data_IF_760879870807
#
_entry.id   IF_760879870807
#
_cell.length_a   1.000
_cell.length_b   1.000
_cell.length_c   1.000
_cell.angle_alpha   90.00
_cell.angle_beta   90.00
_cell.angle_gamma   90.00
#
_symmetry.space_group_name_H-M   'P 1'
#
loop_
_entity.id
_entity.type
_entity.pdbx_description
1 polymer ?
#
# COMPACT_ATOMS: atom_id res chain seq x y z
N UNK A 1 -43.09 20.55 -33.34
CA UNK A 1 -42.90 21.32 -34.28
C UNK A 1 -41.79 22.06 -33.57
N UNK A 2 -40.54 22.28 -33.89
CA UNK A 2 -39.17 23.13 -34.28
C UNK A 2 -38.82 23.68 -33.23
N UNK A 3 -37.33 23.21 -32.66
CA UNK A 3 -36.71 23.53 -33.36
C UNK A 3 -35.68 25.10 -32.59
N UNK A 4 -34.85 24.68 -31.46
CA UNK A 4 -33.88 24.95 -31.60
C UNK A 4 -33.14 26.51 -32.57
N UNK A 5 -32.64 27.20 -31.11
CA UNK A 5 -31.78 28.05 -31.64
C UNK A 5 -31.31 28.89 -30.11
N UNK A 6 -30.13 28.77 -29.80
CA UNK A 6 -29.12 29.48 -29.38
C UNK A 6 -29.30 30.41 -28.39
N UNK A 7 -28.60 30.58 -26.53
CA UNK A 7 -27.53 30.77 -26.52
C UNK A 7 -26.62 30.27 -25.12
N UNK A 8 -25.63 30.24 -25.48
CA UNK A 8 -24.43 29.29 -24.48
C UNK A 8 -23.63 31.24 -24.31
N UNK A 9 -23.47 31.04 -23.41
CA UNK A 9 -22.38 31.81 -22.73
C UNK A 9 -22.76 32.05 -20.90
N UNK A 10 -21.88 31.63 -19.94
CA UNK A 10 -21.52 31.47 -19.16
C UNK A 10 -21.07 30.26 -18.31
N UNK A 11 -19.95 29.43 -18.91
CA UNK A 11 -18.74 29.21 -17.67
C UNK A 11 -17.42 28.61 -18.40
N UNK A 12 -16.68 29.73 -17.63
CA UNK A 12 -15.06 29.65 -17.78
C UNK A 12 -14.44 30.45 -16.77
N UNK A 13 -14.07 30.00 -15.52
CA UNK A 13 -12.80 30.74 -15.56
C UNK A 13 -12.47 29.63 -13.91
N UNK A 14 -12.20 29.00 -13.59
CA UNK A 14 -10.66 28.92 -13.15
C UNK A 14 -10.95 28.57 -11.75
N UNK A 15 -10.74 27.28 -10.98
CA UNK A 15 -10.54 26.60 -10.14
C UNK A 15 -8.97 26.57 -9.26
N UNK A 16 -8.72 28.18 -9.29
CA UNK A 16 -6.92 27.56 -8.56
C UNK A 16 -7.00 27.17 -6.91
N UNK A 17 -6.62 25.76 -6.90
CA UNK A 17 -6.44 25.83 -5.11
C UNK A 17 -4.97 24.90 -5.44
N UNK A 18 -3.89 25.25 -5.18
CA UNK A 18 -2.90 25.03 -3.82
C UNK A 18 -2.67 23.58 -3.66
N UNK A 19 -1.85 22.86 -4.37
CA UNK A 19 -0.66 22.18 -4.07
C UNK A 19 0.75 22.57 -3.15
N UNK A 20 0.83 22.53 -2.03
CA UNK A 20 2.14 22.59 -1.82
C UNK A 20 2.33 21.74 -0.04
N UNK A 21 3.42 21.20 0.17
CA UNK A 21 4.75 20.84 -0.22
C UNK A 21 4.74 19.75 0.26
N UNK A 22 6.27 19.14 -0.52
CA UNK A 22 7.63 19.86 0.21
C UNK A 22 8.64 19.06 -1.31
N UNK A 23 8.93 19.57 -2.29
CA UNK A 23 9.87 19.45 -2.77
C UNK A 23 11.54 20.16 -2.33
N UNK A 24 12.21 19.51 -1.96
CA UNK A 24 13.52 20.47 -0.93
C UNK A 24 14.20 20.89 -2.40
N UNK A 25 13.83 21.77 -3.27
CA UNK A 25 15.04 22.60 -4.72
C UNK A 25 15.76 23.06 -3.99
N UNK A 26 17.23 22.23 -4.30
CA UNK A 26 18.42 23.04 -4.40
C UNK A 26 18.60 24.13 -5.57
N UNK A 27 17.55 25.20 -5.63
CA UNK A 27 18.01 26.08 -6.36
C UNK A 27 19.45 26.85 -6.69
N UNK A 28 20.36 26.08 -7.63
CA UNK A 28 21.31 26.85 -8.41
C UNK A 28 20.35 27.71 -9.33
N UNK A 29 20.40 29.10 -9.46
CA UNK A 29 20.40 29.92 -10.21
C UNK A 29 21.22 30.45 -10.90
N UNK A 30 21.40 29.38 -12.35
CA UNK A 30 22.49 30.37 -13.27
C UNK A 30 21.28 30.51 -14.05
N UNK A 31 21.98 31.99 -14.64
CA UNK A 31 21.29 32.65 -15.58
C UNK A 31 21.13 32.07 -17.19
N UNK A 32 19.76 31.34 -17.38
CA UNK A 32 19.30 30.28 -18.75
C UNK A 32 17.66 30.28 -18.49
N UNK A 33 17.73 30.25 -20.26
CA UNK A 33 16.75 30.18 -20.33
C UNK A 33 15.70 28.78 -19.93
N UNK A 34 14.31 29.37 -19.40
CA UNK A 34 13.65 28.20 -19.41
C UNK A 34 13.28 26.93 -20.24
N UNK A 35 14.15 25.68 -19.91
CA UNK A 35 13.86 24.43 -20.63
C UNK A 35 12.83 24.04 -21.31
N UNK A 36 12.43 23.98 -22.69
CA UNK A 36 11.03 23.60 -23.27
C UNK A 36 10.74 22.28 -23.06
N UNK A 37 9.63 21.91 -23.40
CA UNK A 37 9.45 20.15 -22.90
C UNK A 37 10.04 19.29 -23.85
N UNK A 38 10.69 19.78 -25.23
CA UNK A 38 11.50 19.33 -26.33
C UNK A 38 13.22 19.45 -25.48
N UNK A 39 13.35 20.68 -24.88
CA UNK A 39 14.83 20.35 -24.17
C UNK A 39 14.74 19.44 -23.54
N UNK A 40 13.82 19.70 -22.48
CA UNK A 40 14.15 18.49 -21.60
C UNK A 40 14.03 16.51 -21.98
N UNK A 41 13.40 16.45 -23.09
CA UNK A 41 13.46 15.32 -23.72
C UNK A 41 14.50 14.49 -24.22
N UNK A 42 15.19 16.36 -25.31
CA UNK A 42 16.64 15.76 -25.97
C UNK A 42 17.57 15.52 -24.78
N UNK A 43 17.76 16.10 -23.80
CA UNK A 43 18.63 15.97 -22.35
C UNK A 43 17.92 14.58 -22.10
N UNK A 44 17.19 13.96 -21.58
CA UNK A 44 16.62 12.49 -21.28
C UNK A 44 16.99 11.82 -22.48
N UNK A 45 17.28 11.87 -23.35
CA UNK A 45 17.73 10.75 -24.31
C UNK A 45 18.93 11.03 -24.45
N UNK A 46 19.84 12.23 -24.26
CA UNK A 46 21.63 11.84 -24.12
C UNK A 46 21.84 11.24 -23.06
N UNK A 47 21.33 11.75 -21.80
CA UNK A 47 21.51 11.12 -20.40
C UNK A 47 21.13 9.68 -20.70
N UNK A 48 20.20 9.05 -21.36
CA UNK A 48 20.00 7.37 -21.34
C UNK A 48 21.13 6.58 -21.67
N UNK A 49 21.80 7.93 -23.20
CA UNK A 49 22.69 7.00 -24.08
C UNK A 49 24.04 7.23 -23.24
N UNK A 50 24.01 7.86 -22.13
CA UNK A 50 25.37 8.08 -21.42
C UNK A 50 25.22 6.99 -20.20
N UNK A 51 23.79 6.23 -20.28
CA UNK A 51 23.79 5.56 -19.06
C UNK A 51 23.36 6.14 -17.40
N UNK A 52 23.26 7.60 -17.55
CA UNK A 52 22.47 7.89 -16.58
C UNK A 52 21.06 8.08 -16.73
N UNK A 53 20.74 6.70 -15.84
CA UNK A 53 19.68 5.73 -15.90
C UNK A 53 18.38 7.47 -15.48
N UNK A 54 18.91 7.73 -13.86
CA UNK A 54 18.52 8.25 -12.75
C UNK A 54 17.68 9.81 -13.52
N UNK A 55 18.95 10.75 -13.59
CA UNK A 55 18.91 11.50 -14.53
C UNK A 55 18.02 11.78 -15.28
N UNK A 56 17.94 10.95 -16.37
CA UNK A 56 17.03 10.86 -18.07
C UNK A 56 15.95 10.11 -17.59
N UNK A 57 15.72 9.47 -16.38
CA UNK A 57 13.82 9.45 -16.12
C UNK A 57 13.37 10.61 -15.71
N UNK A 58 14.05 11.30 -14.65
CA UNK A 58 13.72 12.87 -13.93
C UNK A 58 13.53 13.91 -15.38
N UNK A 59 14.64 14.14 -16.16
CA UNK A 59 14.30 15.07 -17.30
C UNK A 59 13.12 14.35 -18.17
N UNK A 60 12.63 12.82 -18.37
CA UNK A 60 11.52 12.80 -19.19
C UNK A 60 9.95 12.79 -18.40
N UNK A 61 10.28 13.33 -17.30
CA UNK A 61 9.02 13.85 -16.43
C UNK A 61 9.25 15.17 -16.28
N UNK A 62 9.96 15.95 -17.02
CA UNK A 62 9.61 17.31 -16.66
C UNK A 62 9.40 17.53 -17.69
N UNK A 63 9.60 16.78 -19.11
CA UNK A 63 9.30 16.70 -20.31
C UNK A 63 7.79 16.57 -20.37
N UNK A 64 7.06 15.47 -19.38
CA UNK A 64 5.58 14.91 -19.58
C UNK A 64 4.87 16.16 -18.33
N UNK A 65 5.52 16.77 -17.58
CA UNK A 65 4.59 17.65 -17.13
C UNK A 65 4.45 18.48 -17.46
N UNK A 66 5.19 19.34 -18.81
CA UNK A 66 5.16 20.47 -19.51
C UNK A 66 4.19 19.70 -21.08
N UNK A 67 4.34 18.85 -21.67
CA UNK A 67 3.84 18.13 -22.42
C UNK A 67 3.33 16.51 -22.55
N UNK A 68 2.17 16.53 -21.68
CA UNK A 68 1.88 15.08 -20.64
C UNK A 68 1.01 14.31 -22.19
N UNK A 69 0.82 14.56 -23.26
CA UNK A 69 0.39 13.67 -24.21
C UNK A 69 1.60 13.45 -25.65
N UNK A 70 2.61 13.30 -24.95
CA UNK A 70 4.18 13.16 -25.66
C UNK A 70 4.19 11.34 -25.58
N UNK A 71 3.44 10.59 -26.86
CA UNK A 71 3.84 9.15 -27.06
C UNK A 71 5.78 8.54 -26.75
N UNK A 72 6.51 9.47 -27.35
CA UNK A 72 7.57 9.02 -27.35
C UNK A 72 7.72 9.01 -26.30
N UNK A 73 7.86 10.26 -25.17
CA UNK A 73 8.62 10.44 -24.02
C UNK A 73 7.78 9.34 -23.02
N UNK A 74 6.58 8.81 -22.99
CA UNK A 74 6.17 7.95 -22.19
C UNK A 74 6.49 6.24 -22.93
N UNK A 75 6.80 5.97 -24.30
CA UNK A 75 7.78 5.14 -24.36
C UNK A 75 9.04 5.31 -23.93
N UNK A 76 9.52 6.15 -23.90
CA UNK A 76 11.14 6.19 -23.39
C UNK A 76 10.95 5.92 -22.14
N UNK A 77 9.97 6.48 -21.13
CA UNK A 77 10.44 6.17 -19.76
C UNK A 77 10.16 5.39 -19.27
N UNK A 78 8.35 4.33 -20.02
CA UNK A 78 8.72 2.96 -19.81
C UNK A 78 9.48 2.01 -19.78
N UNK A 79 10.67 2.28 -20.80
CA UNK A 79 12.19 1.50 -21.13
C UNK A 79 12.74 1.54 -19.78
N UNK A 80 13.20 3.19 -19.62
CA UNK A 80 13.64 2.79 -18.61
C UNK A 80 13.50 2.48 -17.06
N UNK A 81 12.06 2.21 -16.68
CA UNK A 81 11.37 2.10 -15.91
C UNK A 81 11.70 -0.12 -15.82
N UNK A 82 11.71 -0.31 -17.03
CA UNK A 82 11.78 -1.58 -17.31
C UNK A 82 12.96 -2.34 -16.76
N UNK A 83 14.10 -1.23 -17.71
CA UNK A 83 15.67 -1.73 -17.23
C UNK A 83 16.05 -1.56 -15.92
N UNK A 84 15.33 -0.68 -15.10
CA UNK A 84 15.73 -0.11 -13.62
C UNK A 84 15.08 -1.22 -12.49
N UNK A 85 14.08 -2.54 -13.13
CA UNK A 85 13.03 -3.19 -12.28
C UNK A 85 11.79 -2.35 -11.82
N UNK A 86 11.56 -1.27 -11.71
CA UNK A 86 10.06 -0.61 -11.67
C UNK A 86 8.94 -0.71 -12.35
N UNK A 87 8.43 -2.54 -11.67
CA UNK A 87 7.32 -3.13 -13.28
C UNK A 87 6.12 -2.13 -13.30
N UNK A 88 5.66 -1.64 -12.27
CA UNK A 88 4.52 -1.13 -11.93
C UNK A 88 4.60 0.22 -13.37
N UNK A 89 5.22 1.24 -12.92
CA UNK A 89 5.67 2.37 -13.81
C UNK A 89 5.46 2.08 -15.13
N UNK A 90 6.70 1.05 -15.36
CA UNK A 90 7.01 0.78 -17.00
C UNK A 90 5.87 0.34 -17.87
N UNK A 91 4.84 -0.46 -16.91
CA UNK A 91 3.78 -0.93 -17.43
C UNK A 91 2.58 0.47 -17.89
N UNK A 92 2.26 1.25 -16.83
CA UNK A 92 1.63 2.90 -17.04
C UNK A 92 1.80 3.11 -18.11
N UNK A 93 3.49 3.57 -18.05
CA UNK A 93 3.94 4.32 -19.35
C UNK A 93 4.08 3.69 -21.20
N UNK A 94 3.95 2.28 -20.85
CA UNK A 94 3.82 1.95 -21.90
C UNK A 94 2.24 1.52 -22.17
N UNK A 95 1.41 1.53 -22.02
CA UNK A 95 0.14 1.97 -21.67
C UNK A 95 -0.55 3.33 -22.61
N UNK A 96 -0.07 3.90 -21.99
CA UNK A 96 -0.03 5.60 -22.17
C UNK A 96 0.50 5.87 -23.71
N UNK A 97 2.05 5.53 -23.40
CA UNK A 97 2.19 5.38 -25.05
C UNK A 97 1.28 4.90 -25.92
N UNK A 98 0.69 3.44 -25.76
CA UNK A 98 0.28 2.56 -26.49
C UNK A 98 -0.95 2.95 -26.84
N UNK A 99 -2.15 3.99 -25.71
CA UNK A 99 -2.72 4.55 -26.45
C UNK A 99 -3.00 5.80 -27.45
N UNK A 100 -1.67 6.82 -27.07
CA UNK A 100 -1.10 7.91 -27.44
C UNK A 100 -0.97 7.36 -29.03
N UNK A 101 -0.31 6.58 -29.69
CA UNK A 101 0.03 5.83 -30.99
C UNK A 101 -1.37 5.15 -31.68
N UNK A 102 -2.05 4.54 -30.43
CA UNK A 102 -3.28 4.12 -31.29
C UNK A 102 -4.70 5.47 -31.90
N UNK A 103 -4.13 6.59 -31.66
CA UNK A 103 -4.43 7.51 -32.33
C UNK A 103 -4.20 8.19 -33.44
N UNK A 104 -2.89 7.99 -33.77
CA UNK A 104 -1.86 8.51 -34.43
C UNK A 104 -2.34 7.93 -35.95
N UNK A 105 -2.31 8.44 -37.08
CA UNK A 105 -2.52 8.33 -38.19
C UNK A 105 -1.56 7.65 -39.16
N UNK A 106 -0.35 8.81 -38.60
CA UNK A 106 0.65 8.23 -39.37
C UNK A 106 1.62 7.09 -39.35
N UNK A 107 2.63 6.82 -40.80
CA UNK A 107 3.43 5.44 -41.07
C UNK A 107 4.22 5.27 -39.77
N UNK A 108 4.63 6.61 -39.13
CA UNK A 108 5.14 6.48 -37.89
C UNK A 108 4.79 5.81 -36.72
N UNK A 109 3.27 6.55 -35.98
CA UNK A 109 2.78 6.39 -35.26
C UNK A 109 2.44 4.88 -35.61
N UNK A 110 2.49 3.98 -36.48
CA UNK A 110 1.68 3.03 -36.45
C UNK A 110 2.60 1.75 -36.44
N UNK A 111 4.06 1.86 -36.69
CA UNK A 111 5.17 1.59 -36.63
C UNK A 111 6.07 1.54 -34.45
N UNK A 112 5.62 2.04 -34.08
CA UNK A 112 5.85 2.62 -32.70
C UNK A 112 4.73 1.82 -32.10
N UNK A 113 3.55 1.95 -32.28
CA UNK A 113 2.33 1.45 -31.96
C UNK A 113 3.29 -0.32 -31.77
N UNK A 114 3.49 -1.12 -32.86
CA UNK A 114 3.66 -2.22 -32.81
C UNK A 114 5.08 -2.62 -31.99
N UNK A 115 6.21 -1.68 -31.63
CA UNK A 115 6.98 -1.83 -31.27
C UNK A 115 6.73 -1.65 -29.45
N UNK A 116 5.76 -0.70 -28.79
CA UNK A 116 5.29 -0.83 -27.64
C UNK A 116 4.52 -1.65 -27.24
N UNK A 117 3.71 -2.26 -28.22
CA UNK A 117 3.20 -3.79 -28.07
C UNK A 117 3.75 -4.87 -27.63
N UNK A 118 4.96 -4.78 -28.19
CA UNK A 118 5.90 -6.21 -27.73
C UNK A 118 6.53 -5.65 -26.77
N UNK A 119 6.77 -4.54 -26.66
CA UNK A 119 7.75 -4.22 -25.70
C UNK A 119 6.89 -4.12 -24.23
N UNK A 120 5.13 -3.93 -24.07
CA UNK A 120 4.60 -4.25 -22.93
C UNK A 120 4.05 -5.50 -22.53
N UNK A 121 4.15 -6.55 -23.71
CA UNK A 121 3.82 -7.95 -23.93
C UNK A 121 4.83 -8.82 -23.13
N UNK A 122 6.78 -8.20 -23.61
CA UNK A 122 7.16 -8.39 -23.12
C UNK A 122 7.27 -7.93 -21.31
N UNK A 123 7.12 -6.89 -20.89
CA UNK A 123 7.29 -6.34 -19.36
C UNK A 123 6.04 -6.92 -18.61
N UNK A 124 4.68 -7.46 -19.46
CA UNK A 124 3.90 -8.43 -18.59
C UNK A 124 4.48 -9.44 -18.17
N UNK A 125 5.20 -10.42 -19.12
CA UNK A 125 6.03 -11.72 -18.98
C UNK A 125 7.00 -11.32 -17.98
N UNK A 126 7.75 -10.78 -18.31
CA UNK A 126 8.96 -10.72 -16.86
C UNK A 126 8.46 -10.80 -15.82
N UNK A 127 6.90 -9.53 -15.87
CA UNK A 127 6.78 -9.15 -14.26
C UNK A 127 5.68 -10.45 -13.79
N UNK A 128 5.31 -11.33 -14.47
CA UNK A 128 4.42 -12.29 -14.37
C UNK A 128 3.07 -11.43 -14.00
N UNK A 129 2.59 -10.47 -14.79
CA UNK A 129 1.46 -9.72 -14.50
C UNK A 129 0.43 -10.04 -16.05
N UNK A 130 -0.84 -9.95 -15.96
CA UNK A 130 -1.85 -9.84 -16.69
C UNK A 130 -2.18 -8.68 -17.27
N UNK A 131 -2.48 -8.46 -18.12
CA UNK A 131 -3.29 -7.25 -18.66
C UNK A 131 -4.45 -6.65 -18.19
N UNK A 132 -4.98 -7.56 -17.71
CA UNK A 132 -6.40 -7.48 -17.07
C UNK A 132 -6.24 -6.87 -15.20
N UNK A 133 -4.86 -7.31 -15.31
CA UNK A 133 -4.34 -6.50 -13.58
C UNK A 133 -4.53 -5.20 -13.95
N UNK A 134 -4.30 -4.61 -15.20
CA UNK A 134 -4.65 -2.94 -15.21
C UNK A 134 -5.38 -2.55 -15.56
N UNK A 135 -6.04 -3.34 -16.79
CA UNK A 135 -7.65 -2.74 -17.17
C UNK A 135 -8.40 -2.24 -16.12
N UNK A 136 -8.62 -2.62 -15.00
CA UNK A 136 -9.52 -2.28 -13.54
C UNK A 136 -8.36 -0.79 -13.72
N UNK A 137 -7.51 -0.19 -13.98
CA UNK A 137 -7.05 1.05 -13.69
C UNK A 137 -7.74 1.94 -14.81
N UNK A 138 -8.46 1.58 -15.66
CA UNK A 138 -8.41 2.09 -17.04
C UNK A 138 -9.69 2.77 -17.12
N UNK A 139 -10.67 1.59 -16.91
CA UNK A 139 -12.16 1.77 -17.31
C UNK A 139 -12.66 3.31 -15.92
N UNK A 140 -11.74 4.37 -16.07
CA UNK A 140 -12.80 5.62 -15.34
C UNK A 140 -13.85 6.30 -15.80
N UNK A 141 -15.14 5.39 -16.65
CA UNK A 141 -16.22 5.82 -16.61
C UNK A 141 -17.32 4.86 -16.42
N UNK A 142 -17.69 4.74 -15.40
CA UNK A 142 -19.05 4.42 -14.39
C UNK A 142 -19.24 6.20 -14.06
N UNK A 143 -20.75 6.28 -14.27
CA UNK A 143 -21.71 6.84 -14.71
C UNK A 143 -21.44 7.57 -12.77
N UNK A 144 -20.79 9.39 -12.56
CA UNK A 144 -21.25 9.45 -11.17
C UNK A 144 -22.02 9.08 -10.36
N UNK A 145 -21.38 7.83 -9.67
CA UNK A 145 -22.05 6.95 -8.37
C UNK A 145 -20.66 7.13 -7.90
N UNK A 146 -21.37 7.30 -6.51
CA UNK A 146 -20.01 6.93 -5.24
C UNK A 146 -18.64 5.74 -5.21
N UNK A 147 -18.09 6.28 -5.65
CA UNK A 147 -16.75 5.68 -5.95
C UNK A 147 -16.69 4.53 -5.00
N UNK A 148 -16.54 2.98 -5.53
CA UNK A 148 -16.23 1.78 -4.85
C UNK A 148 -15.46 2.28 -4.05
N UNK A 149 -15.86 1.81 -3.04
CA UNK A 149 -14.95 1.47 -1.45
C UNK A 149 -14.35 0.35 -1.67
N UNK A 150 -12.70 0.16 -2.13
CA UNK A 150 -12.02 -1.15 -1.77
C UNK A 150 -11.39 -1.29 -0.87
N UNK A 151 -11.38 -2.69 0.00
CA UNK A 151 -10.78 -3.61 0.74
C UNK A 151 -9.16 -3.62 0.72
N UNK A 152 -8.72 -2.71 1.82
CA UNK A 152 -7.23 -2.42 2.02
C UNK A 152 -6.36 -3.48 2.83
N UNK A 153 -6.84 -3.83 3.68
CA UNK A 153 -6.59 -4.99 4.29
C UNK A 153 -7.20 -5.02 5.66
N UNK A 154 -6.70 -5.55 6.83
CA UNK A 154 -7.20 -5.74 8.13
C UNK A 154 -6.16 -4.94 8.86
N UNK A 155 -7.11 -4.06 10.32
CA UNK A 155 -6.04 -3.67 11.36
C UNK A 155 -7.09 -4.09 12.56
N UNK A 156 -5.89 -3.57 13.51
CA UNK A 156 -6.78 -3.36 14.82
C UNK A 156 -6.45 -2.12 15.97
N UNK A 157 -7.40 -2.07 16.68
CA UNK A 157 -7.14 -1.06 17.95
C UNK A 157 -6.41 -1.05 18.82
N UNK A 158 -5.69 0.04 18.86
CA UNK A 158 -4.53 -0.12 19.89
C UNK A 158 -4.95 1.09 20.73
N UNK A 159 -4.51 0.54 22.45
CA UNK A 159 -4.50 1.88 22.91
C UNK A 159 -6.02 2.11 23.73
N UNK A 160 -6.49 3.44 23.97
CA UNK A 160 -7.95 4.12 24.26
C UNK A 160 -7.90 5.21 23.45
N UNK A 161 -6.79 5.79 22.97
CA UNK A 161 -7.23 7.05 21.81
C UNK A 161 -7.56 6.58 20.50
N UNK A 162 -8.15 5.72 20.33
CA UNK A 162 -8.47 5.10 19.25
C UNK A 162 -8.06 4.93 17.66
N UNK A 163 -6.44 5.02 18.01
CA UNK A 163 -5.69 4.84 16.95
C UNK A 163 -5.98 3.52 16.83
N UNK A 164 -4.92 2.52 15.37
CA UNK A 164 -5.10 1.32 14.82
C UNK A 164 -4.04 1.84 14.35
N UNK A 165 -4.13 0.29 13.96
CA UNK A 165 -2.32 -0.52 13.25
C UNK A 165 -2.95 -1.37 12.30
N UNK A 166 -2.78 -1.02 11.29
CA UNK A 166 -3.04 -2.24 9.68
C UNK A 166 -1.97 -2.11 9.02
N UNK A 167 -2.39 -3.06 7.49
CA UNK A 167 -1.77 -2.48 6.66
C UNK A 167 -1.46 -1.35 5.68
N UNK A 168 -0.45 -0.87 4.86
CA UNK A 168 -0.25 0.36 4.78
C UNK A 168 -0.61 0.45 2.86
N UNK A 169 -1.70 -1.12 2.10
CA UNK A 169 -1.67 -1.11 0.95
C UNK A 169 -2.62 -0.26 0.76
N UNK A 170 -2.55 0.80 -0.46
CA UNK A 170 -3.09 1.44 -0.63
C UNK A 170 -3.79 2.83 -0.24
N UNK A 171 -3.32 2.91 1.10
CA UNK A 171 -3.63 4.17 1.77
C UNK A 171 -3.04 5.58 1.29
N UNK A 172 -1.84 5.35 0.71
CA UNK A 172 -0.82 6.61 0.23
C UNK A 172 -1.78 7.54 -0.56
N UNK A 173 -2.66 6.80 -1.36
CA UNK A 173 -3.51 7.25 -3.00
C UNK A 173 -4.53 7.16 -2.63
N UNK A 174 -4.90 6.80 -0.99
CA UNK A 174 -6.22 6.66 -0.92
C UNK A 174 -6.76 8.22 -0.84
N UNK A 175 -8.05 8.94 -1.41
CA UNK A 175 -9.06 10.12 -1.66
C UNK A 175 -9.87 9.80 -0.13
N UNK A 176 -10.29 9.00 0.14
CA UNK A 176 -10.96 8.73 1.63
C UNK A 176 -10.65 7.42 2.38
N UNK A 177 -10.27 7.28 3.86
CA UNK A 177 -10.53 6.49 4.33
C UNK A 177 -11.13 5.89 4.99
N UNK A 178 -12.09 4.77 5.45
CA UNK A 178 -12.80 4.37 6.79
C UNK A 178 -12.20 3.38 6.83
N UNK A 179 -13.22 2.68 8.38
CA UNK A 179 -12.72 1.60 8.96
C UNK A 179 -13.96 0.97 9.39
N UNK A 180 -14.46 -0.34 8.89
CA UNK A 180 -15.61 -1.08 8.98
C UNK A 180 -14.98 -2.25 10.07
N UNK A 181 -16.12 -1.88 11.59
CA UNK A 181 -16.20 -2.62 12.62
C UNK A 181 -16.79 -3.61 12.71
N UNK A 182 -16.61 -4.89 13.41
CA UNK A 182 -17.31 -6.05 13.19
C UNK A 182 -18.53 -6.21 13.62
N UNK A 183 -18.92 -4.76 14.27
CA UNK A 183 -20.91 -4.95 13.92
C UNK A 183 -21.28 -4.39 12.84
N UNK A 184 -20.46 -4.28 11.90
CA UNK A 184 -20.28 -3.10 10.41
C UNK A 184 -20.81 -1.83 10.28
N UNK A 185 -20.51 -1.46 11.46
CA UNK A 185 -20.07 -0.02 11.54
C UNK A 185 -19.09 0.83 10.56
N UNK A 186 -19.58 1.48 10.11
CA UNK A 186 -18.55 2.08 9.21
C UNK A 186 -17.95 3.50 9.99
N UNK A 187 -16.72 3.34 10.13
CA UNK A 187 -16.10 4.94 10.85
C UNK A 187 -15.17 5.63 9.87
N UNK A 188 -15.24 7.02 9.42
CA UNK A 188 -13.87 7.68 9.21
C UNK A 188 -12.92 7.83 9.76
N UNK A 189 -11.62 7.75 9.02
CA UNK A 189 -10.62 7.68 9.40
C UNK A 189 -9.24 8.28 8.88
N UNK A 190 -7.77 8.94 9.26
CA UNK A 190 -6.96 9.46 8.63
C UNK A 190 -5.74 8.72 9.08
N UNK A 191 -5.16 8.52 7.82
CA UNK A 191 -3.71 8.46 8.59
C UNK A 191 -2.76 9.40 8.39
N UNK A 192 -2.18 8.52 9.93
CA UNK A 192 -1.53 9.09 10.90
C UNK A 192 0.12 9.21 10.52
N UNK A 193 0.84 8.15 10.09
CA UNK A 193 1.82 7.90 9.24
C UNK A 193 1.44 6.79 8.83
N UNK A 194 2.72 6.69 7.60
CA UNK A 194 2.61 5.01 6.92
C UNK A 194 4.63 5.12 7.14
N UNK A 195 4.64 3.43 7.29
CA UNK A 195 5.80 2.97 7.46
C UNK A 195 6.17 1.93 6.17
N UNK A 196 6.20 2.59 4.80
CA UNK A 196 6.49 1.93 3.48
C UNK A 196 7.38 0.63 3.74
N UNK A 197 8.33 0.70 4.06
CA UNK A 197 9.79 -0.22 4.05
C UNK A 197 8.63 -1.74 4.93
N UNK A 198 8.12 -1.63 5.82
CA UNK A 198 7.67 -3.26 6.46
C UNK A 198 5.90 -2.86 6.11
N UNK A 199 5.11 -2.36 5.48
CA UNK A 199 3.64 -2.21 5.23
C UNK A 199 3.16 -1.98 6.04
N UNK A 200 3.03 -1.20 7.09
CA UNK A 200 2.75 -0.80 8.77
C UNK A 200 2.01 0.33 8.57
N UNK A 201 0.87 0.49 8.17
CA UNK A 201 0.40 2.44 8.89
C UNK A 201 -0.19 2.36 10.48
N UNK A 202 -0.21 3.02 10.86
CA UNK A 202 -1.18 3.60 12.12
C UNK A 202 -2.43 4.93 11.21
N UNK A 203 -3.44 4.54 11.92
CA UNK A 203 -4.56 5.08 11.55
C UNK A 203 -4.96 6.03 12.97
N UNK A 204 -5.61 7.48 12.89
CA UNK A 204 -7.07 7.29 13.39
C UNK A 204 -8.36 7.80 13.24
N UNK A 205 -9.25 7.01 14.07
CA UNK A 205 -10.75 7.24 13.70
C UNK A 205 -11.15 8.47 14.17
N UNK A 206 -11.77 9.33 13.31
CA UNK A 206 -12.66 10.43 13.10
C UNK A 206 -14.21 10.12 14.03
N UNK A 207 -13.95 9.87 15.81
CA UNK A 207 -14.99 9.59 16.34
C UNK A 207 -15.61 10.93 16.95
N UNK A 208 -17.00 10.96 16.77
CA UNK A 208 -17.62 11.61 17.32
C UNK A 208 -18.03 11.47 19.02
N UNK A 209 -17.98 10.18 18.94
CA UNK A 209 -18.26 9.34 20.21
C UNK A 209 -17.35 7.97 20.88
N UNK A 210 -17.09 8.05 21.90
CA UNK A 210 -16.06 7.66 22.66
C UNK A 210 -15.63 6.18 21.96
N UNK A 211 -14.24 6.01 21.40
CA UNK A 211 -14.14 4.39 21.09
C UNK A 211 -13.85 3.38 21.51
N UNK A 212 -14.01 2.57 20.95
CA UNK A 212 -14.23 1.36 21.81
C UNK A 212 -13.34 0.98 23.06
N UNK A 213 -13.96 0.83 24.23
CA UNK A 213 -13.55 0.20 25.33
C UNK A 213 -11.99 -0.39 25.60
N UNK A 214 -10.81 0.11 25.74
CA UNK A 214 -9.35 -0.66 25.55
C UNK A 214 -9.30 -1.27 24.58
N UNK A 215 -8.00 -0.42 23.40
CA UNK A 215 -7.96 -1.57 22.43
C UNK A 215 -7.06 -2.69 22.81
N UNK A 216 -6.52 -3.35 21.93
CA UNK A 216 -5.59 -4.68 22.36
C UNK A 216 -4.26 -4.28 22.91
N UNK A 217 -3.97 -5.31 23.82
CA UNK A 217 -2.60 -4.91 24.11
C UNK A 217 -1.72 -5.61 24.02
N UNK A 218 -0.19 -5.22 23.55
CA UNK A 218 0.85 -5.45 22.87
C UNK A 218 1.78 -6.52 23.85
N UNK A 219 1.52 -8.39 23.48
CA UNK A 219 2.44 -8.95 24.31
C UNK A 219 4.34 -8.58 24.43
N UNK A 220 4.66 -9.24 24.77
CA UNK A 220 5.93 -9.34 25.26
C UNK A 220 6.36 -10.24 24.10
N UNK A 221 7.35 -10.05 22.83
CA UNK A 221 7.59 -11.21 21.98
C UNK A 221 8.70 -11.86 22.17
N UNK A 222 9.57 -11.44 23.10
CA UNK A 222 11.02 -12.18 23.33
C UNK A 222 10.57 -13.26 24.45
N UNK A 223 9.46 -13.56 24.75
CA UNK A 223 9.15 -14.75 26.00
C UNK A 223 9.00 -15.74 24.48
N UNK A 224 8.11 -15.39 23.50
CA UNK A 224 8.19 -16.30 22.78
C UNK A 224 9.62 -17.39 21.53
N UNK A 225 9.12 -18.72 21.88
CA UNK A 225 9.83 -19.54 21.02
C UNK A 225 9.88 -20.77 19.69
N UNK A 226 10.63 -20.66 19.37
CA UNK A 226 9.90 -21.63 17.97
C UNK A 226 9.62 -22.98 18.41
N UNK A 227 8.26 -23.39 17.65
CA UNK A 227 7.38 -23.95 18.59
C UNK A 227 6.24 -23.40 18.63
N UNK A 228 5.95 -21.97 19.62
CA UNK A 228 5.13 -22.19 19.82
C UNK A 228 3.45 -21.55 19.30
N UNK A 229 2.95 -21.65 19.98
CA UNK A 229 0.90 -21.29 18.74
C UNK A 229 0.94 -20.10 19.17
N UNK A 230 0.91 -19.31 17.80
CA UNK A 230 -0.27 -18.44 17.73
C UNK A 230 -1.42 -18.45 16.90
N UNK A 231 -2.31 -17.54 16.98
CA UNK A 231 -3.69 -17.42 16.59
C UNK A 231 -3.52 -16.26 15.93
N UNK A 232 -4.32 -16.00 14.74
CA UNK A 232 -5.18 -15.20 13.94
C UNK A 232 -6.48 -15.28 13.78
N UNK A 233 -7.51 -14.28 13.24
CA UNK A 233 -8.51 -14.22 13.48
C UNK A 233 -9.05 -13.53 11.93
N UNK A 234 -9.92 -14.98 11.14
CA UNK A 234 -10.23 -14.67 10.00
C UNK A 234 -11.56 -14.15 9.71
N UNK A 235 -11.48 -13.11 9.16
CA UNK A 235 -12.99 -12.50 8.52
C UNK A 235 -13.33 -12.06 7.63
N UNK A 236 -12.71 -13.17 5.88
CA UNK A 236 -13.04 -12.66 4.78
C UNK A 236 -13.98 -14.00 4.57
N UNK A 237 -14.03 -15.05 5.17
CA UNK A 237 -14.18 -16.26 5.17
C UNK A 237 -15.96 -16.83 5.99
N UNK A 238 -15.94 -16.03 6.99
CA UNK A 238 -16.77 -16.38 7.72
C UNK A 238 -17.62 -15.60 8.76
N UNK A 239 -18.65 -15.44 9.42
CA UNK A 239 -19.65 -14.54 10.11
C UNK A 239 -20.05 -15.69 10.82
N UNK A 240 -19.81 -15.94 12.20
CA UNK A 240 -18.60 -14.62 12.87
C UNK A 240 -17.74 -15.52 12.20
N UNK A 241 -16.41 -14.67 12.45
CA UNK A 241 -15.04 -14.82 12.70
C UNK A 241 -14.30 -16.16 13.16
N UNK A 242 -13.83 -17.13 12.39
CA UNK A 242 -12.77 -18.31 12.50
C UNK A 242 -11.81 -17.88 12.56
N UNK A 243 -11.24 -18.84 14.11
CA UNK A 243 -9.97 -18.65 14.85
C UNK A 243 -8.98 -20.00 14.11
N UNK A 244 -8.10 -19.29 12.90
CA UNK A 244 -6.66 -19.94 12.72
C UNK A 244 -5.75 -19.88 13.51
N UNK A 245 -4.87 -21.20 13.92
CA UNK A 245 -3.45 -21.53 14.44
C UNK A 245 -2.73 -21.67 13.56
N UNK A 246 -1.43 -20.85 13.72
CA UNK A 246 -0.53 -21.35 13.28
C UNK A 246 0.98 -21.38 14.22
N UNK A 247 1.73 -21.57 13.83
CA UNK A 247 3.59 -22.11 14.54
C UNK A 247 4.34 -21.31 14.09
N UNK A 248 5.17 -20.35 15.36
CA UNK A 248 6.26 -19.79 15.18
C UNK A 248 7.52 -20.11 14.79
N UNK A 249 7.98 -20.59 13.46
CA UNK A 249 8.44 -21.03 12.75
C UNK A 249 10.06 -20.40 12.94
N UNK A 250 10.60 -19.74 12.78
CA UNK A 250 11.90 -18.75 12.84
C UNK A 250 11.68 -17.32 13.56
N UNK A 251 12.82 -16.63 14.35
CA UNK A 251 12.51 -15.47 14.82
C UNK A 251 13.06 -14.69 14.19
N UNK A 252 13.59 -15.05 13.15
CA UNK A 252 14.60 -13.92 12.61
C UNK A 252 14.78 -14.56 11.00
N UNK A 253 13.73 -14.34 9.79
CA UNK A 253 13.72 -15.07 8.78
C UNK A 253 14.70 -14.36 7.51
N UNK A 254 15.05 -13.41 8.05
CA UNK A 254 16.15 -12.03 7.25
C UNK A 254 17.30 -12.33 8.32
N UNK A 255 18.25 -12.11 7.24
CA UNK A 255 19.87 -12.14 7.81
C UNK A 255 19.37 -10.58 8.85
N UNK A 256 19.94 -10.21 9.56
CA UNK A 256 19.98 -8.67 10.91
C UNK A 256 18.78 -8.63 10.63
N UNK A 257 17.59 -9.16 10.76
CA UNK A 257 16.52 -8.63 10.92
C UNK A 257 16.13 -8.67 12.30
N UNK A 258 15.80 -7.80 13.08
CA UNK A 258 15.29 -8.19 14.30
C UNK A 258 13.67 -7.59 14.32
N UNK A 259 12.66 -7.56 13.27
CA UNK A 259 11.50 -7.05 12.95
C UNK A 259 10.89 -7.65 12.89
N UNK A 260 11.55 -9.27 11.77
CA UNK A 260 9.76 -10.00 11.08
C UNK A 260 10.29 -11.27 11.68
N UNK A 261 9.42 -11.91 12.01
CA UNK A 261 9.34 -13.50 12.28
C UNK A 261 8.41 -14.59 11.44
N UNK A 262 9.07 -15.73 10.89
CA UNK A 262 8.01 -16.37 10.09
C UNK A 262 7.17 -17.04 10.97
N UNK A 263 5.93 -17.35 10.55
CA UNK A 263 4.96 -18.58 11.12
C UNK A 263 4.20 -19.74 9.82
N UNK A 264 3.57 -20.52 10.42
CA UNK A 264 3.17 -21.57 9.86
C UNK A 264 1.59 -21.26 9.91
N UNK A 265 1.49 -20.35 9.11
CA UNK A 265 -0.02 -19.57 8.61
C UNK A 265 -0.14 -19.64 7.26
N UNK A 266 -0.85 -19.65 7.04
CA UNK A 266 -1.56 -19.09 4.98
C UNK A 266 -1.89 -17.64 5.46
N UNK A 267 -1.66 -16.64 4.99
CA UNK A 267 -2.14 -15.39 5.09
C UNK A 267 -2.44 -15.28 3.55
N UNK A 268 -3.96 -14.67 3.51
CA UNK A 268 -4.28 -13.89 2.41
C UNK A 268 -3.75 -12.31 1.75
N UNK A 269 -4.11 -11.90 1.12
CA UNK A 269 -3.94 -10.44 0.84
C UNK A 269 -4.87 -9.47 1.27
N UNK A 270 -5.54 -9.88 1.88
CA UNK A 270 -6.90 -8.84 2.12
C UNK A 270 -6.81 -9.52 3.90
N UNK A 271 -5.94 -10.25 4.18
CA UNK A 271 -6.19 -10.95 5.70
C UNK A 271 -4.83 -9.91 6.10
N UNK A 272 -3.70 -9.30 5.30
CA UNK A 272 -2.55 -8.50 6.16
C UNK A 272 -2.87 -7.35 6.72
N UNK A 273 -2.15 -6.95 7.57
CA UNK A 273 -2.25 -5.68 9.09
C UNK A 273 -2.69 -6.63 9.85
N UNK A 274 -3.65 -7.49 10.12
CA UNK A 274 -4.21 -8.43 11.52
C UNK A 274 -3.18 -8.61 12.11
N UNK A 275 -3.60 -8.24 13.44
CA UNK A 275 -2.97 -9.15 15.06
C UNK A 275 -2.75 -10.53 15.17
N UNK A 276 -1.24 -10.80 15.25
CA UNK A 276 -1.16 -12.34 15.88
C UNK A 276 -1.39 -12.44 17.17
N UNK A 277 -1.71 -13.76 17.60
CA UNK A 277 -2.14 -13.51 18.97
C UNK A 277 -1.11 -14.20 19.91
N UNK A 278 -0.57 -14.05 21.13
CA UNK A 278 -0.31 -15.75 21.77
C UNK A 278 -1.60 -15.94 22.44
N UNK A 279 -1.27 -17.29 23.41
CA UNK A 279 -2.06 -17.91 24.31
C UNK A 279 -2.83 -17.29 24.91
N UNK A 280 -2.31 -16.22 25.86
CA UNK A 280 -3.33 -14.88 27.06
C UNK A 280 -3.71 -13.76 25.67
N UNK A 281 -3.87 -13.94 24.46
CA UNK A 281 -5.03 -12.77 23.64
C UNK A 281 -3.81 -11.82 23.86
N UNK A 282 -2.31 -11.39 23.73
CA UNK A 282 -1.84 -10.28 23.87
C UNK A 282 -1.13 -10.33 22.25
N UNK A 283 -1.32 -9.33 21.69
CA UNK A 283 -0.78 -9.07 20.22
C UNK A 283 0.81 -9.25 20.05
N UNK A 284 1.64 -10.28 19.73
CA UNK A 284 2.63 -10.41 19.75
C UNK A 284 3.70 -10.19 18.41
N UNK A 285 2.40 -10.42 17.52
CA UNK A 285 2.84 -9.21 16.03
C UNK A 285 1.35 -9.02 15.11
N UNK A 286 2.06 -8.46 13.99
CA UNK A 286 1.12 -7.84 12.60
C UNK A 286 1.32 -8.89 11.81
N UNK A 287 0.14 -9.11 10.71
CA UNK A 287 0.46 -10.39 9.74
C UNK A 287 0.39 -10.19 8.60
N UNK A 288 1.68 -10.43 7.85
CA UNK A 288 1.50 -10.43 6.55
C UNK A 288 1.76 -11.56 5.58
N UNK A 289 1.42 -11.41 4.40
CA UNK A 289 1.48 -12.49 3.08
C UNK A 289 2.87 -12.53 2.67
N UNK A 290 3.54 -13.96 2.57
CA UNK A 290 4.75 -13.89 2.08
C UNK A 290 4.90 -13.07 0.37
N UNK A 291 4.07 -12.66 0.12
CA UNK A 291 4.24 -12.04 -1.88
C UNK A 291 4.15 -10.57 -1.15
N UNK A 292 3.21 -10.06 -0.25
CA UNK A 292 3.25 -8.59 0.91
C UNK A 292 5.03 -8.67 1.44
N UNK A 293 5.53 -9.50 2.00
CA UNK A 293 6.76 -9.15 1.95
C UNK A 293 7.94 -9.24 0.87
N UNK A 294 7.78 -9.98 0.25
CA UNK A 294 8.41 -9.83 -1.18
C UNK A 294 8.37 -8.78 -1.79
N UNK A 295 7.57 -8.12 -1.95
CA UNK A 295 7.25 -6.95 -2.64
C UNK A 295 8.05 -5.91 -2.12
N UNK A 296 8.17 -5.65 -0.69
CA UNK A 296 9.22 -4.70 0.20
C UNK A 296 10.78 -5.30 0.61
N UNK A 297 10.77 -6.46 0.52
CA UNK A 297 12.05 -7.08 0.98
C UNK A 297 12.58 -8.05 -0.75
N UNK A 298 13.32 -7.19 -1.40
CA UNK A 298 13.49 -8.20 -3.07
C UNK A 298 14.40 -9.50 -2.32
N UNK A 299 15.04 -9.22 -1.89
CA UNK A 299 16.17 -10.64 -0.97
C UNK A 299 15.83 -12.06 -0.45
N UNK A 300 13.92 -11.51 -0.22
CA UNK A 300 12.92 -12.66 0.62
C UNK A 300 13.20 -14.16 -0.22
N UNK A 301 13.70 -14.98 -0.26
CA UNK A 301 13.63 -15.96 -0.93
C UNK A 301 12.54 -16.67 -0.76
N UNK A 302 11.86 -17.86 -1.50
CA UNK A 302 11.00 -18.62 -1.86
C UNK A 302 11.02 -19.30 -0.72
N UNK A 303 9.96 -19.36 0.56
CA UNK A 303 9.96 -20.30 1.28
C UNK A 303 8.63 -21.12 0.54
N UNK A 304 8.70 -22.58 0.89
CA UNK A 304 7.74 -23.38 0.75
C UNK A 304 6.28 -23.97 1.33
N UNK A 305 5.16 -24.43 1.04
CA UNK A 305 4.41 -24.34 2.00
C UNK A 305 3.03 -23.34 2.44
N UNK A 306 2.97 -23.52 3.59
CA UNK A 306 1.86 -22.34 4.21
C UNK A 306 2.29 -20.96 5.32
N UNK A 307 3.44 -20.33 4.30
CA UNK A 307 4.45 -19.47 4.78
C UNK A 307 3.59 -18.21 5.23
N UNK A 308 3.56 -17.56 6.28
CA UNK A 308 2.93 -16.22 6.69
C UNK A 308 4.34 -15.84 7.09
N UNK A 309 4.58 -14.55 7.63
CA UNK A 309 5.31 -13.53 8.54
C UNK A 309 4.57 -12.15 9.28
N UNK A 310 5.04 -11.75 10.50
CA UNK A 310 4.86 -11.25 11.46
C UNK A 310 6.12 -9.86 11.52
N UNK A 311 5.53 -8.78 11.76
CA UNK A 311 6.28 -7.75 12.49
C UNK A 311 6.22 -7.97 13.97
N UNK A 312 7.07 -7.81 14.73
CA UNK A 312 7.02 -8.14 16.05
C UNK A 312 6.58 -7.48 16.67
N UNK A 313 5.56 -7.21 17.87
CA UNK A 313 5.33 -6.42 18.66
C UNK A 313 6.36 -5.21 19.53
N UNK A 314 7.50 -5.46 19.16
CA UNK A 314 8.55 -4.75 20.04
C UNK A 314 8.90 -3.61 19.12
N UNK A 315 8.40 -3.68 17.69
CA UNK A 315 8.69 -3.02 17.03
C UNK A 315 7.38 -1.88 16.83
N UNK A 316 6.13 -2.76 16.57
CA UNK A 316 4.80 -2.16 16.82
C UNK A 316 4.82 -1.19 18.23
N UNK A 317 5.26 -1.39 19.22
CA UNK A 317 5.17 -0.76 20.24
C UNK A 317 6.17 0.24 20.27
N UNK A 318 7.82 0.11 19.56
CA UNK A 318 8.23 1.61 19.07
C UNK A 318 7.66 2.14 18.46
N UNK A 319 6.86 2.03 17.54
CA UNK A 319 6.00 3.19 16.44
C UNK A 319 4.81 3.56 17.27
N UNK A 320 4.28 2.80 18.61
CA UNK A 320 3.15 3.57 18.97
C UNK A 320 3.85 4.47 20.07
N UNK A 321 5.05 4.17 20.52
CA UNK A 321 5.64 4.99 21.47
C UNK A 321 5.72 6.43 20.73
N UNK A 322 6.22 6.80 19.48
CA UNK A 322 6.30 7.85 18.77
C UNK A 322 5.17 9.10 18.88
N UNK A 323 3.88 8.04 19.07
CA UNK A 323 2.27 9.17 19.08
C UNK A 323 2.33 9.86 20.17
N UNK A 324 1.63 11.16 20.11
CA UNK A 324 1.42 11.85 20.89
C UNK A 324 -0.05 10.76 21.78
N UNK A 325 0.24 11.49 23.15
CA UNK A 325 -1.01 10.69 24.04
C UNK A 325 -0.58 9.39 24.47
N UNK A 326 -1.05 8.80 25.39
CA UNK A 326 -1.00 7.77 26.36
C UNK A 326 -1.72 6.77 25.10
N UNK A 327 -0.91 5.86 24.57
CA UNK A 327 -0.94 4.59 24.73
C UNK A 327 -1.03 3.83 25.07
N UNK A 328 -1.64 3.65 25.94
CA UNK A 328 -1.79 2.46 27.17
C UNK A 328 -2.32 1.02 26.81
N UNK A 329 -1.64 0.64 25.55
CA UNK A 329 -1.18 -0.86 25.04
C UNK A 329 -0.27 -1.32 25.91
N UNK A 330 0.71 -1.17 26.15
CA UNK A 330 2.13 -1.53 26.42
C UNK A 330 1.77 -1.67 27.82
N UNK A 331 1.81 -3.05 28.16
CA UNK A 331 2.22 -3.90 29.42
C UNK A 331 4.03 -3.60 30.06
N UNK A 332 4.24 -2.76 31.03
CA UNK A 332 5.02 -2.87 31.57
C UNK A 332 5.84 -4.41 32.02
N UNK A 333 7.25 -4.66 31.39
CA UNK A 333 7.76 -6.23 31.31
C UNK A 333 7.76 -6.53 32.90
N UNK A 334 7.09 -7.26 33.34
CA UNK A 334 6.72 -7.70 34.09
C UNK A 334 6.52 -9.22 34.53
N UNK A 335 7.75 -9.83 34.98
CA UNK A 335 7.59 -11.23 35.20
C UNK A 335 6.33 -11.90 36.33
N UNK A 336 5.52 -12.34 35.33
CA UNK A 336 4.02 -13.28 36.06
C UNK A 336 3.43 -14.19 35.25
N UNK A 337 3.78 -15.19 35.20
CA UNK A 337 2.75 -16.52 35.80
C UNK A 337 2.13 -17.06 34.05
N UNK A 338 2.95 -16.62 32.66
CA UNK A 338 2.67 -18.16 31.91
C UNK A 338 2.50 -19.02 31.91
N UNK A 339 3.14 -20.03 32.95
CA UNK A 339 3.33 -21.24 33.24
C UNK A 339 2.02 -21.80 33.82
N UNK A 340 1.19 -21.07 33.99
CA UNK A 340 -0.48 -21.87 34.87
C UNK A 340 -1.76 -22.19 33.77
N UNK A 341 -2.24 -21.76 32.71
CA UNK A 341 -2.66 -21.83 31.65
C UNK A 341 -3.19 -22.34 31.10
N UNK A 342 -2.37 -23.94 31.22
CA UNK A 342 -2.61 -25.04 30.48
C UNK A 342 -3.71 -25.68 30.74
N UNK A 343 -5.28 -25.84 29.84
CA UNK A 343 -6.49 -26.13 29.89
C UNK A 343 -7.53 -25.16 30.17
N UNK A 344 -7.31 -23.65 30.11
CA UNK A 344 -8.26 -22.95 30.19
C UNK A 344 -9.02 -22.30 29.14
N UNK A 345 -10.24 -22.58 28.57
CA UNK A 345 -10.72 -21.87 27.34
C UNK A 345 -10.37 -20.46 26.82
N UNK A 346 -9.87 -20.22 25.78
CA UNK A 346 -9.27 -18.90 25.16
C UNK A 346 -10.46 -18.00 25.28
N UNK A 347 -10.49 -17.20 26.36
CA UNK A 347 -11.21 -16.12 26.65
C UNK A 347 -10.77 -14.80 25.74
N UNK A 348 -10.06 -15.27 24.45
CA UNK A 348 -9.45 -14.32 23.78
C UNK A 348 -10.57 -13.50 22.36
N UNK A 349 -11.20 -15.15 21.88
CA UNK A 349 -12.56 -14.02 21.04
C UNK A 349 -13.48 -13.09 20.69
N UNK A 350 -14.00 -12.86 22.38
CA UNK A 350 -14.65 -11.56 21.83
C UNK A 350 -13.98 -10.43 22.24
N UNK A 351 -12.93 -9.83 23.04
CA UNK A 351 -12.24 -8.73 23.17
C UNK A 351 -11.89 -8.70 21.49
N UNK A 352 -10.45 -9.32 20.77
CA UNK A 352 -10.10 -9.83 19.90
C UNK A 352 -11.15 -9.16 18.30
N UNK A 353 -12.55 -9.70 18.01
CA UNK A 353 -13.61 -9.76 17.69
C UNK A 353 -14.06 -8.32 17.42
N UNK A 354 -14.05 -7.79 18.56
CA UNK A 354 -14.67 -5.94 18.67
C UNK A 354 -13.66 -5.21 18.35
N UNK A 355 -12.02 -5.43 18.37
CA UNK A 355 -11.32 -4.55 18.05
C UNK A 355 -10.03 -4.62 16.81
N UNK A 356 -10.89 -5.85 15.93
CA UNK A 356 -10.76 -5.88 14.88
C UNK A 356 -11.19 -5.04 13.63
N UNK A 357 -10.95 -4.66 12.70
CA UNK A 357 -11.25 -3.43 11.69
C UNK A 357 -11.03 -4.10 10.26
N UNK A 358 -11.86 -3.84 9.28
CA UNK A 358 -11.35 -4.06 7.91
C UNK A 358 -10.86 -2.15 6.97
N UNK A 359 -10.18 -2.66 6.82
CA UNK A 359 -9.77 -0.99 6.30
C UNK A 359 -10.50 -0.44 4.61
N UNK A 360 -10.76 -0.27 4.62
CA UNK A 360 -11.58 0.73 3.21
C UNK A 360 -11.08 1.69 2.68
N UNK A 361 -10.66 1.88 1.72
CA UNK A 361 -10.01 3.11 0.89
C UNK A 361 -11.05 3.47 -0.37
N UNK A 362 -11.36 4.43 -0.63
CA UNK A 362 -12.15 5.20 -1.26
C UNK A 362 -10.69 5.93 -2.93
N UNK A 363 -10.74 4.98 -4.39
CA UNK A 363 -9.62 5.49 -5.23
C UNK A 363 -10.42 6.70 -5.74
#
# INVERSE_FOLDING_TARGET
>A
MDAWKHNKKSMRRRRAAIWGGMLLGLLVAVNGVAKTAEDWYREAFELSLEGQQERAMQSYLQALTLKSDWAEAHHALAVLYFRSGQGPQSIDHFRQAEDLYRKRTDSQGKRNLGIVQKSLTRAYSALGLDPKDFERMEMGLDPVGEGEWLRSGLGFLVGREGYLLGADQGLQDARDIRVRLADDTRVPAVLVRSFNVYGIAVLKMKTTSSPPKSGLLLGDFSQLARGDPLYSLNLSQSTPPTLDKGTLLRLSPLENDEIFFQVDLFVEEDEVGGPLFNRSGEVVGMMFSQNHVKKNFARLKDFPGRTGFGVKSSYLRDILSSLPGSVEGVKPSGNSAERSLRGRPLKFSHKARQNLVIIEILQ
#
